data_IF_386746813101
#
_entry.id   IF_386746813101
#
_cell.length_a   1.000
_cell.length_b   1.000
_cell.length_c   1.000
_cell.angle_alpha   90.00
_cell.angle_beta   90.00
_cell.angle_gamma   90.00
#
_symmetry.space_group_name_H-M   'P 1'
#
loop_
_entity.id
_entity.type
_entity.pdbx_description
1 polymer ?
#
# COMPACT_ATOMS: atom_id res chain seq x y z
N UNK A 1 -35.76 22.48 -8.94
CA UNK A 1 -34.73 21.97 -9.31
C UNK A 1 -34.68 21.21 -10.01
N UNK A 2 -33.95 20.73 -11.14
CA UNK A 2 -34.24 19.63 -11.89
C UNK A 2 -33.24 18.32 -11.63
N UNK A 3 -33.65 17.53 -11.62
CA UNK A 3 -32.53 16.62 -10.90
C UNK A 3 -31.30 16.35 -11.58
N UNK A 4 -31.45 16.82 -12.63
CA UNK A 4 -30.32 16.73 -13.57
C UNK A 4 -29.10 17.86 -13.32
N UNK A 5 -29.55 19.27 -13.27
CA UNK A 5 -28.89 19.85 -12.07
C UNK A 5 -27.98 19.86 -10.66
N UNK A 6 -29.03 19.24 -9.88
CA UNK A 6 -28.62 18.76 -8.95
C UNK A 6 -27.27 17.32 -8.45
N UNK A 7 -27.45 16.42 -9.68
CA UNK A 7 -26.34 16.11 -9.82
C UNK A 7 -24.83 16.19 -10.49
N UNK A 8 -25.08 17.56 -11.21
CA UNK A 8 -23.63 18.11 -12.13
C UNK A 8 -23.16 19.01 -10.61
N UNK A 9 -23.93 19.19 -9.60
CA UNK A 9 -23.36 20.40 -8.22
C UNK A 9 -22.50 19.08 -7.52
N UNK A 10 -22.51 17.94 -7.59
CA UNK A 10 -21.29 17.22 -6.86
C UNK A 10 -20.40 16.34 -7.67
N UNK A 11 -20.54 16.66 -8.90
CA UNK A 11 -19.30 16.14 -9.42
C UNK A 11 -18.05 16.76 -8.83
N UNK A 12 -17.18 15.92 -9.01
CA UNK A 12 -15.66 15.51 -8.75
C UNK A 12 -14.59 15.49 -9.59
N UNK A 13 -13.77 16.25 -10.53
CA UNK A 13 -12.66 16.64 -10.83
C UNK A 13 -11.61 15.49 -10.64
N UNK A 14 -11.55 14.30 -11.39
CA UNK A 14 -10.53 13.37 -10.95
C UNK A 14 -9.40 13.06 -11.98
N UNK A 15 -8.64 12.22 -12.05
CA UNK A 15 -7.55 11.56 -12.86
C UNK A 15 -7.10 10.55 -12.54
N UNK A 16 -7.42 9.56 -13.66
CA UNK A 16 -7.15 7.97 -13.48
C UNK A 16 -5.94 7.83 -14.41
N UNK A 17 -5.30 6.97 -13.84
CA UNK A 17 -3.84 6.59 -14.42
C UNK A 17 -4.30 5.49 -15.80
N UNK A 18 -4.16 5.08 -16.13
CA UNK A 18 -4.70 3.68 -17.47
C UNK A 18 -3.46 2.98 -17.39
N UNK A 19 -2.00 3.17 -16.81
CA UNK A 19 -1.02 2.29 -17.10
C UNK A 19 -0.10 2.53 -15.73
N UNK A 20 0.76 1.72 -15.38
CA UNK A 20 2.01 2.21 -14.58
C UNK A 20 1.26 1.61 -12.76
N UNK A 21 1.48 2.12 -12.17
CA UNK A 21 2.01 1.97 -10.70
C UNK A 21 0.27 2.49 -10.16
N UNK A 22 -0.39 3.43 -10.46
CA UNK A 22 -1.38 4.34 -10.30
C UNK A 22 -2.31 4.04 -10.92
N UNK A 23 -2.56 2.89 -11.60
CA UNK A 23 -3.74 2.41 -12.18
C UNK A 23 -4.59 2.08 -11.31
N UNK A 24 -6.22 3.35 -11.94
CA UNK A 24 -7.07 2.64 -11.16
C UNK A 24 -7.59 3.44 -9.70
N UNK A 25 -6.56 4.14 -9.60
CA UNK A 25 -6.35 5.05 -8.12
C UNK A 25 -7.22 6.33 -8.69
N UNK A 26 -8.29 7.48 -8.78
CA UNK A 26 -8.73 8.68 -9.14
C UNK A 26 -7.49 9.65 -8.25
N UNK A 27 -7.14 10.26 -8.86
CA UNK A 27 -6.48 11.70 -7.91
C UNK A 27 -7.51 12.46 -7.88
N UNK A 28 -7.85 13.21 -6.84
CA UNK A 28 -8.75 14.36 -6.93
C UNK A 28 -8.00 15.64 -7.51
N UNK A 29 -8.88 16.26 -8.27
CA UNK A 29 -8.21 18.10 -8.82
C UNK A 29 -8.89 18.82 -8.01
N UNK A 30 -8.11 19.00 -6.72
CA UNK A 30 -8.74 19.75 -6.00
C UNK A 30 -8.44 21.19 -5.83
N UNK A 31 -7.35 21.93 -6.87
CA UNK A 31 -6.97 23.24 -7.14
C UNK A 31 -7.46 23.47 -8.33
N UNK A 32 -7.80 24.46 -7.95
CA UNK A 32 -8.10 25.69 -9.74
C UNK A 32 -6.88 25.65 -10.44
N UNK A 33 -5.88 25.21 -10.42
CA UNK A 33 -4.73 24.87 -11.51
C UNK A 33 -3.78 23.37 -10.89
N UNK A 34 -3.96 22.51 -11.45
CA UNK A 34 -3.09 21.28 -11.05
C UNK A 34 -2.25 21.29 -12.95
N UNK A 35 -0.59 21.04 -12.18
CA UNK A 35 0.18 20.90 -12.80
C UNK A 35 0.17 19.08 -12.94
N UNK A 36 0.85 18.75 -14.30
CA UNK A 36 1.17 17.25 -14.61
C UNK A 36 2.56 17.81 -15.03
N UNK A 37 2.94 16.66 -14.47
CA UNK A 37 4.64 16.44 -15.07
C UNK A 37 5.85 15.42 -14.12
N UNK A 38 6.53 15.83 -14.79
CA UNK A 38 7.83 14.72 -13.96
C UNK A 38 8.38 14.84 -13.14
N UNK A 39 8.55 16.73 -12.65
CA UNK A 39 9.56 17.26 -11.47
C UNK A 39 8.03 16.84 -9.69
N UNK A 40 9.27 16.58 -9.01
CA UNK A 40 8.77 16.74 -7.78
C UNK A 40 7.61 17.63 -7.18
N UNK A 41 8.03 18.87 -7.81
CA UNK A 41 7.04 19.97 -7.46
C UNK A 41 5.59 19.92 -8.43
N UNK A 42 5.76 18.87 -9.38
CA UNK A 42 3.68 18.90 -9.83
C UNK A 42 3.15 18.56 -9.21
N UNK A 43 1.79 18.92 -9.51
CA UNK A 43 0.61 17.93 -8.66
C UNK A 43 -0.02 16.83 -8.83
N UNK A 44 0.29 16.40 -10.20
CA UNK A 44 0.25 15.19 -10.77
C UNK A 44 1.76 14.83 -10.96
N UNK A 45 2.11 13.86 -10.14
CA UNK A 45 3.37 13.42 -10.96
C UNK A 45 3.73 12.11 -11.71
N UNK A 46 3.89 12.67 -12.81
CA UNK A 46 4.11 11.22 -14.18
C UNK A 46 5.43 10.74 -14.10
N UNK A 47 6.01 9.66 -13.94
CA UNK A 47 7.23 8.54 -13.93
C UNK A 47 7.29 8.27 -15.07
N UNK A 48 7.65 9.18 -15.92
CA UNK A 48 8.30 8.84 -17.58
C UNK A 48 9.16 10.20 -18.19
N UNK A 49 10.29 9.46 -18.35
CA UNK A 49 11.41 10.19 -18.76
C UNK A 49 10.89 11.17 -20.26
N UNK A 50 10.24 10.60 -20.83
CA UNK A 50 9.69 11.62 -22.08
C UNK A 50 8.63 12.36 -21.57
N UNK A 51 8.31 12.76 -20.52
CA UNK A 51 7.25 13.78 -20.28
C UNK A 51 8.45 15.15 -19.25
N UNK A 52 7.87 16.29 -19.87
CA UNK A 52 8.59 17.35 -19.10
C UNK A 52 8.62 17.85 -17.90
N UNK A 53 9.50 18.31 -17.24
CA UNK A 53 9.41 18.41 -15.62
C UNK A 53 8.03 19.31 -15.55
N UNK A 54 7.82 20.31 -15.98
CA UNK A 54 6.14 20.62 -16.41
C UNK A 54 5.42 20.47 -17.32
N UNK A 55 4.65 19.73 -17.68
CA UNK A 55 4.41 19.05 -19.20
C UNK A 55 3.02 20.07 -19.35
N UNK A 56 2.05 19.72 -18.77
CA UNK A 56 0.71 20.48 -19.14
C UNK A 56 -0.15 20.92 -17.59
N UNK A 57 -0.87 21.84 -17.57
CA UNK A 57 -2.05 22.10 -16.38
C UNK A 57 -2.96 21.91 -16.88
N UNK A 58 -4.07 21.68 -16.01
CA UNK A 58 -5.01 21.67 -15.64
C UNK A 58 -6.05 22.85 -15.10
N UNK A 59 -6.71 23.91 -15.63
CA UNK A 59 -7.53 24.84 -14.98
C UNK A 59 -9.15 24.85 -14.97
N UNK A 60 -9.41 24.70 -13.57
CA UNK A 60 -10.95 25.37 -13.48
C UNK A 60 -11.28 26.12 -13.14
N UNK A 61 -11.96 26.76 -14.15
CA UNK A 61 -12.88 27.93 -14.20
C UNK A 61 -14.70 27.82 -14.16
N UNK A 62 -14.74 28.62 -13.27
CA UNK A 62 -16.46 28.76 -13.06
C UNK A 62 -17.55 28.89 -14.22
N UNK A 63 -18.56 28.23 -14.46
CA UNK A 63 -19.03 28.38 -15.92
C UNK A 63 -19.90 30.00 -15.40
N UNK A 64 -20.64 30.59 -16.53
CA UNK A 64 -21.49 31.98 -16.45
C UNK A 64 -22.25 31.62 -15.46
N UNK A 65 -23.28 30.55 -14.93
CA UNK A 65 -23.68 29.81 -14.21
C UNK A 65 -23.53 29.97 -12.73
N UNK A 66 -22.34 29.46 -12.52
CA UNK A 66 -21.26 29.76 -11.25
C UNK A 66 -21.97 28.76 -10.45
N UNK A 67 -22.13 27.69 -11.27
CA UNK A 67 -22.83 25.93 -10.64
C UNK A 67 -22.07 25.08 -11.25
N UNK A 68 -21.34 24.84 -12.17
CA UNK A 68 -20.61 24.33 -12.65
C UNK A 68 -19.09 24.58 -13.11
N UNK A 69 -17.94 23.67 -13.16
CA UNK A 69 -16.86 24.27 -13.32
C UNK A 69 -16.72 23.51 -14.63
N UNK A 70 -16.00 24.58 -15.78
CA UNK A 70 -14.99 23.77 -16.97
C UNK A 70 -13.52 23.11 -16.39
N UNK A 71 -13.47 21.97 -17.09
CA UNK A 71 -11.94 22.34 -16.65
C UNK A 71 -11.23 22.18 -18.10
N UNK A 72 -9.82 23.29 -18.20
CA UNK A 72 -9.30 22.97 -19.37
C UNK A 72 -7.66 22.30 -19.47
N UNK A 73 -7.31 21.74 -20.65
CA UNK A 73 -6.07 21.32 -20.59
C UNK A 73 -5.42 22.24 -20.88
N UNK A 74 -3.81 22.73 -20.78
CA UNK A 74 -3.05 23.29 -21.45
C UNK A 74 -1.77 22.81 -21.50
N UNK A 75 -1.29 22.92 -22.55
CA UNK A 75 0.64 22.22 -23.03
C UNK A 75 1.60 23.78 -22.01
N UNK A 76 2.45 22.89 -21.73
CA UNK A 76 3.46 24.11 -21.07
C UNK A 76 4.68 24.47 -21.94
N UNK A 77 4.23 23.69 -23.66
CA UNK A 77 5.80 24.06 -24.40
C UNK A 77 6.88 22.84 -23.87
N UNK A 78 5.49 21.09 -23.66
CA UNK A 78 6.18 20.17 -23.70
C UNK A 78 6.99 20.03 -25.02
N UNK A 79 8.03 19.06 -24.75
CA UNK A 79 9.37 18.50 -25.62
C UNK A 79 8.57 17.79 -26.93
N UNK A 80 7.43 16.71 -26.13
CA UNK A 80 6.39 15.73 -26.93
C UNK A 80 5.18 16.42 -27.22
N UNK A 81 4.92 17.32 -26.82
CA UNK A 81 3.49 17.53 -27.11
C UNK A 81 2.85 16.75 -26.14
N UNK A 82 1.51 17.26 -25.46
CA UNK A 82 0.17 17.20 -24.61
C UNK A 82 -1.20 16.45 -26.11
N UNK A 83 -1.28 15.68 -25.94
CA UNK A 83 -1.92 15.08 -26.61
C UNK A 83 -3.77 15.02 -26.03
N UNK A 84 -5.08 14.52 -26.33
CA UNK A 84 -5.86 14.55 -25.87
C UNK A 84 -6.94 13.71 -27.01
N UNK A 85 -7.53 12.92 -26.74
CA UNK A 85 -8.03 11.62 -27.76
C UNK A 85 -7.32 11.34 -28.82
N UNK A 86 -5.55 11.14 -28.87
CA UNK A 86 -5.09 11.26 -29.47
C UNK A 86 -4.34 12.32 -30.78
N UNK A 87 -5.39 13.62 -30.05
CA UNK A 87 -4.92 14.74 -31.19
C UNK A 87 -4.15 15.24 -30.09
N UNK A 88 -3.12 15.85 -30.88
CA UNK A 88 -2.28 17.08 -30.16
C UNK A 88 -2.99 18.38 -29.90
N UNK A 89 -2.59 19.11 -28.75
CA UNK A 89 -3.00 20.32 -28.41
C UNK A 89 -2.45 21.00 -27.50
N UNK A 90 -2.66 22.25 -27.75
CA UNK A 90 -1.81 23.18 -27.51
C UNK A 90 -2.96 23.74 -25.80
N UNK A 91 -4.11 24.05 -26.22
CA UNK A 91 -5.24 24.59 -25.13
C UNK A 91 -6.54 23.91 -25.30
N UNK A 92 -7.55 23.29 -24.72
CA UNK A 92 -8.35 22.49 -24.86
C UNK A 92 -9.49 22.15 -23.80
N UNK A 93 -10.93 22.17 -23.87
CA UNK A 93 -11.74 21.93 -22.53
C UNK A 93 -11.71 20.67 -22.78
N UNK A 94 -11.82 19.90 -21.51
CA UNK A 94 -12.28 18.34 -21.10
C UNK A 94 -13.39 18.28 -20.59
N UNK A 95 -13.91 17.38 -21.36
CA UNK A 95 -15.10 16.14 -21.18
C UNK A 95 -14.61 14.83 -20.53
N UNK A 96 -16.19 14.92 -19.51
CA UNK A 96 -15.65 13.21 -18.94
C UNK A 96 -15.19 12.16 -19.47
N UNK A 97 -14.75 11.59 -19.60
CA UNK A 97 -14.16 9.89 -20.39
C UNK A 97 -13.03 10.30 -21.12
N UNK A 98 -12.20 11.20 -21.30
CA UNK A 98 -11.53 12.19 -22.18
C UNK A 98 -10.23 11.57 -21.80
N UNK A 99 -9.12 11.10 -22.50
CA UNK A 99 -7.57 10.57 -22.60
C UNK A 99 -6.52 11.70 -23.10
N UNK A 100 -6.12 12.00 -21.74
CA UNK A 100 -4.79 12.62 -21.92
C UNK A 100 -3.56 11.41 -21.99
N UNK A 101 -2.82 12.34 -22.78
CA UNK A 101 -1.52 11.29 -23.37
C UNK A 101 -0.23 12.68 -23.46
N UNK A 102 0.36 12.01 -21.98
CA UNK A 102 1.90 12.71 -22.08
C UNK A 102 3.11 11.97 -21.67
N UNK A 103 3.51 12.02 -22.54
CA UNK A 103 4.65 10.74 -23.55
C UNK A 103 4.12 9.61 -23.73
N UNK A 104 4.52 8.60 -22.83
CA UNK A 104 4.09 7.06 -22.81
C UNK A 104 2.90 6.97 -21.75
N UNK A 105 2.37 8.08 -21.03
CA UNK A 105 1.51 7.96 -20.34
C UNK A 105 0.32 8.28 -20.56
N UNK A 106 -1.09 7.48 -20.31
CA UNK A 106 -2.00 7.81 -20.70
C UNK A 106 -2.97 7.74 -19.12
N UNK A 107 -3.69 9.09 -19.30
CA UNK A 107 -4.85 9.43 -18.18
C UNK A 107 -5.49 9.87 -18.35
N UNK A 108 -6.77 9.65 -17.70
CA UNK A 108 -8.72 9.80 -18.13
C UNK A 108 -8.93 11.08 -17.26
N UNK A 109 -9.75 11.61 -17.96
CA UNK A 109 -10.30 12.87 -17.20
C UNK A 109 -11.82 12.54 -16.56
N UNK A 110 -11.97 12.16 -15.34
CA UNK A 110 -13.44 11.55 -15.10
C UNK A 110 -13.81 12.62 -14.05
N UNK A 111 -15.06 13.42 -14.36
CA UNK A 111 -16.30 13.93 -13.09
C UNK A 111 -17.23 12.60 -12.65
N UNK A 112 -16.72 12.43 -11.04
CA UNK A 112 -17.35 11.37 -10.10
C UNK A 112 -18.57 12.18 -9.09
N UNK A 113 -19.13 11.54 -9.60
CA UNK A 113 -20.12 11.69 -8.28
C UNK A 113 -19.97 11.14 -6.84
N UNK A 114 -20.86 11.37 -6.04
CA UNK A 114 -20.65 10.19 -4.48
C UNK A 114 -20.80 8.57 -5.12
N UNK A 115 -21.20 8.38 -5.81
CA UNK A 115 -21.64 6.70 -6.06
C UNK A 115 -20.41 6.51 -6.78
N UNK A 116 -20.13 7.35 -7.60
CA UNK A 116 -18.98 6.95 -8.46
C UNK A 116 -17.70 6.64 -7.86
N UNK A 117 -17.41 7.54 -6.84
CA UNK A 117 -16.01 7.67 -5.81
C UNK A 117 -16.54 6.66 -5.15
N UNK A 118 -17.20 5.83 -4.18
CA UNK A 118 -17.91 4.85 -3.35
C UNK A 118 -17.08 3.78 -3.95
N UNK A 119 -17.70 3.65 -5.35
CA UNK A 119 -17.73 2.43 -6.10
C UNK A 119 -16.55 2.40 -6.42
N UNK A 120 -15.27 3.20 -6.90
CA UNK A 120 -13.90 3.46 -6.94
C UNK A 120 -12.92 3.18 -5.59
N UNK A 121 -13.59 3.57 -4.59
CA UNK A 121 -12.84 3.33 -3.54
C UNK A 121 -12.87 1.53 -2.89
N UNK A 122 -14.44 1.42 -3.54
CA UNK A 122 -14.55 -0.33 -3.27
C UNK A 122 -13.55 -0.95 -4.31
N UNK A 123 -13.36 -0.84 -5.50
CA UNK A 123 -12.89 -1.74 -5.98
C UNK A 123 -11.17 -0.90 -5.55
N UNK A 124 -10.74 0.15 -5.36
CA UNK A 124 -9.41 0.32 -4.39
C UNK A 124 -8.94 -0.61 -3.79
N UNK A 125 -10.25 -1.01 -2.71
CA UNK A 125 -9.95 -1.70 -1.22
C UNK A 125 -9.69 -3.22 -1.87
N UNK A 126 -10.43 -4.00 -2.69
CA UNK A 126 -10.40 -4.95 -3.04
C UNK A 126 -9.10 -5.66 -4.12
N UNK A 127 -8.68 -4.45 -4.45
CA UNK A 127 -7.25 -4.48 -5.04
C UNK A 127 -5.95 -4.89 -4.18
N UNK A 128 -6.26 -3.33 -3.52
CA UNK A 128 -5.19 -2.87 -2.45
C UNK A 128 -5.03 -4.19 -1.14
N UNK A 129 -5.93 -4.44 -0.79
CA UNK A 129 -6.25 -5.57 0.73
C UNK A 129 -6.59 -7.38 0.13
N UNK A 130 -6.35 -7.89 1.23
CA UNK A 130 -6.16 -9.20 1.11
C UNK A 130 -7.89 -9.58 1.52
N UNK A 131 -8.47 -9.97 0.68
CA UNK A 131 -10.04 -9.88 1.22
C UNK A 131 -10.24 -10.99 2.49
N UNK A 132 -9.39 -12.10 2.83
CA UNK A 132 -9.55 -12.71 4.04
C UNK A 132 -9.16 -11.91 4.96
N UNK A 133 -8.23 -11.85 5.42
CA UNK A 133 -7.50 -11.26 6.31
C UNK A 133 -7.76 -9.56 6.51
N UNK A 134 -7.78 -8.71 5.06
CA UNK A 134 -8.03 -7.47 5.35
C UNK A 134 -7.25 -6.92 5.81
N UNK A 135 -5.80 -7.43 5.74
CA UNK A 135 -4.58 -6.96 5.36
C UNK A 135 -4.05 -6.09 3.95
N UNK A 136 -2.96 -5.83 3.71
CA UNK A 136 -2.61 -5.33 2.12
C UNK A 136 -2.49 -6.65 1.38
N UNK A 137 -2.61 -6.30 0.22
CA UNK A 137 -2.11 -7.48 -0.53
C UNK A 137 -0.86 -7.40 -0.95
N UNK A 138 -0.04 -7.92 -1.59
CA UNK A 138 1.52 -8.32 -1.79
C UNK A 138 1.48 -7.30 -2.70
N UNK A 139 1.09 -6.97 -3.43
CA UNK A 139 1.16 -5.62 -4.70
C UNK A 139 1.22 -4.60 -3.75
N UNK A 140 0.51 -4.18 -3.54
CA UNK A 140 0.03 -2.80 -2.47
C UNK A 140 1.43 -2.93 -1.95
N UNK A 141 1.66 -3.94 -0.79
CA UNK A 141 3.08 -3.92 0.05
C UNK A 141 3.98 -3.59 -0.32
N UNK A 142 4.76 -3.98 -1.78
CA UNK A 142 5.92 -3.90 -2.50
C UNK A 142 5.77 -2.14 -3.41
N UNK A 143 4.09 -1.86 -3.43
CA UNK A 143 4.22 -0.01 -3.45
C UNK A 143 4.60 0.67 -2.93
N UNK A 144 3.87 0.47 -1.54
CA UNK A 144 4.21 1.36 0.16
C UNK A 144 5.64 1.08 0.55
N UNK A 145 6.31 0.18 0.55
CA UNK A 145 7.26 -0.26 0.91
C UNK A 145 8.51 0.83 0.34
N UNK A 146 8.41 0.45 -1.18
CA UNK A 146 9.30 1.31 -2.31
C UNK A 146 9.05 2.69 -1.78
N UNK A 147 7.84 3.45 -1.49
CA UNK A 147 7.96 4.59 -1.44
C UNK A 147 8.17 4.84 -0.14
N UNK A 148 8.40 4.42 0.99
CA UNK A 148 8.84 4.91 2.26
C UNK A 148 10.65 4.35 2.43
N UNK A 149 10.73 3.12 1.53
CA UNK A 149 12.19 3.35 1.62
C UNK A 149 13.01 5.04 0.79
N UNK A 150 12.21 5.62 -0.19
CA UNK A 150 12.51 6.15 -0.82
C UNK A 150 12.75 7.43 0.17
N UNK A 151 11.48 7.77 0.83
CA UNK A 151 11.27 8.80 2.15
C UNK A 151 12.84 8.66 2.95
N UNK A 152 13.05 7.22 3.77
CA UNK A 152 13.80 6.74 4.74
C UNK A 152 14.65 6.98 4.09
N UNK A 153 15.62 6.87 2.72
CA UNK A 153 16.55 7.55 2.31
C UNK A 153 16.95 9.14 2.72
N UNK A 154 15.43 9.73 2.68
CA UNK A 154 15.78 11.15 1.91
C UNK A 154 16.22 11.70 3.51
N UNK A 155 15.12 11.19 4.26
CA UNK A 155 15.10 11.56 6.42
C UNK A 155 16.25 11.10 6.77
N UNK A 156 17.08 10.24 6.33
CA UNK A 156 17.58 9.28 7.18
C UNK A 156 17.13 8.56 8.32
N UNK A 157 15.68 8.01 8.34
CA UNK A 157 14.84 7.28 8.81
C UNK A 157 15.00 5.97 8.78
N UNK A 158 15.29 4.83 9.87
CA UNK A 158 15.34 3.75 9.95
C UNK A 158 14.30 3.00 10.15
N UNK A 159 14.01 1.37 9.14
CA UNK A 159 12.97 0.93 9.08
C UNK A 159 12.90 -0.01 8.97
N UNK A 160 12.41 -1.20 9.70
CA UNK A 160 12.94 -2.71 9.55
C UNK A 160 11.46 -3.54 8.31
N UNK A 161 11.78 -5.14 8.09
CA UNK A 161 11.36 -5.21 7.25
C UNK A 161 11.08 -6.67 8.05
N UNK A 162 9.42 -7.45 8.01
CA UNK A 162 9.54 -8.61 8.80
C UNK A 162 8.58 -9.48 7.79
N UNK A 163 9.65 -10.68 7.82
CA UNK A 163 8.37 -11.90 7.18
C UNK A 163 8.31 -13.07 7.64
N UNK A 164 7.26 -13.70 7.65
CA UNK A 164 6.47 -14.08 8.87
C UNK A 164 5.63 -15.47 7.78
N UNK A 165 5.97 -16.91 8.45
CA UNK A 165 5.04 -18.11 8.33
C UNK A 165 4.34 -18.75 9.45
N UNK A 166 3.07 -19.44 9.31
CA UNK A 166 2.56 -19.96 10.43
C UNK A 166 3.15 -21.53 10.27
N UNK A 167 3.55 -21.94 11.56
CA UNK A 167 4.43 -22.86 11.62
C UNK A 167 3.41 -24.30 11.47
N UNK A 168 3.77 -24.89 10.51
CA UNK A 168 3.07 -26.32 10.40
C UNK A 168 1.65 -26.12 9.92
N UNK A 169 0.72 -25.17 9.49
CA UNK A 169 0.08 -24.30 9.13
C UNK A 169 -1.11 -25.79 8.13
N UNK A 170 -0.22 -26.50 7.23
CA UNK A 170 -0.53 -27.77 6.89
C UNK A 170 -1.40 -28.74 7.16
N UNK A 171 -0.51 -28.81 8.62
CA UNK A 171 -1.47 -29.73 9.49
C UNK A 171 -2.73 -29.46 10.14
N UNK A 172 -2.71 -27.90 10.60
CA UNK A 172 -4.07 -27.46 10.51
C UNK A 172 -5.41 -27.89 9.57
N UNK A 173 -5.03 -27.70 8.04
CA UNK A 173 -6.03 -27.87 7.23
C UNK A 173 -6.13 -29.31 7.19
N UNK A 174 -4.98 -30.21 7.53
CA UNK A 174 -5.36 -31.78 7.11
C UNK A 174 -6.13 -32.16 8.54
N UNK A 175 -6.10 -31.59 9.86
CA UNK A 175 -6.71 -31.98 10.64
C UNK A 175 -7.74 -31.70 11.21
N UNK A 176 -7.92 -30.20 10.63
CA UNK A 176 -9.11 -29.68 10.98
C UNK A 176 -10.70 -28.96 9.68
N UNK A 177 -9.65 -29.05 8.85
CA UNK A 177 -10.78 -28.82 7.37
C UNK A 177 -9.92 -27.15 7.07
N UNK A 178 -10.09 -27.05 5.48
CA UNK A 178 -9.86 -25.61 5.08
C UNK A 178 -10.38 -24.16 5.80
N UNK A 179 -11.93 -24.65 5.94
CA UNK A 179 -12.97 -23.70 6.78
C UNK A 179 -11.92 -23.35 8.15
N UNK A 180 -11.73 -24.17 8.72
CA UNK A 180 -10.77 -23.74 9.80
C UNK A 180 -9.57 -23.44 9.78
N UNK A 181 -9.08 -23.91 8.25
CA UNK A 181 -7.44 -23.14 8.14
C UNK A 181 -7.63 -21.52 7.88
N UNK A 182 -8.40 -21.71 7.08
CA UNK A 182 -9.06 -19.92 6.49
C UNK A 182 -9.20 -18.84 7.39
N UNK A 183 -10.34 -19.34 8.88
CA UNK A 183 -10.50 -19.15 9.74
C UNK A 183 -9.12 -18.64 10.64
N UNK A 184 -8.02 -19.44 10.96
CA UNK A 184 -6.88 -19.61 11.64
C UNK A 184 -6.00 -18.38 10.31
N UNK A 185 -5.83 -18.26 9.28
CA UNK A 185 -5.13 -17.00 8.60
C UNK A 185 -5.96 -15.76 8.99
N UNK A 186 -7.33 -15.69 9.06
CA UNK A 186 -7.93 -14.20 9.24
C UNK A 186 -8.05 -13.74 10.86
N UNK A 187 -7.40 -15.11 11.57
CA UNK A 187 -7.05 -14.84 13.05
C UNK A 187 -5.35 -14.71 13.32
N UNK A 188 -4.54 -14.96 12.66
CA UNK A 188 -2.91 -14.43 12.56
C UNK A 188 -2.90 -13.14 12.00
N UNK A 189 -3.83 -12.74 11.47
CA UNK A 189 -3.73 -11.45 10.41
C UNK A 189 -4.36 -10.35 11.13
N UNK A 190 -5.15 -10.75 12.47
CA UNK A 190 -5.85 -9.49 12.91
C UNK A 190 -4.90 -9.19 14.62
N UNK A 191 -4.21 -10.13 14.62
CA UNK A 191 -3.07 -10.82 15.75
C UNK A 191 -2.12 -9.95 15.32
N UNK A 192 -1.83 -10.28 14.00
CA UNK A 192 -0.57 -9.34 13.31
C UNK A 192 -0.57 -7.35 13.36
N UNK A 193 -2.33 -7.25 13.01
CA UNK A 193 -2.42 -6.05 12.84
C UNK A 193 -2.43 -5.01 14.47
N UNK A 194 -3.28 -5.99 15.46
CA UNK A 194 -3.92 -5.28 16.44
C UNK A 194 -1.77 -5.41 17.30
N UNK A 195 -0.88 -5.58 17.02
CA UNK A 195 0.67 -5.85 17.08
C UNK A 195 1.27 -3.98 16.54
N UNK A 196 0.96 -4.02 15.75
CA UNK A 196 1.33 -3.34 15.09
C UNK A 196 0.80 -1.32 15.24
N UNK A 197 1.74 -0.36 15.50
CA UNK A 197 1.52 1.15 15.43
C UNK A 197 0.75 1.69 13.98
N UNK A 198 -0.10 2.74 14.55
CA UNK A 198 -0.27 3.72 13.57
C UNK A 198 1.21 4.42 12.77
N UNK A 199 0.71 4.17 11.55
CA UNK A 199 2.06 4.05 10.47
C UNK A 199 2.64 2.86 9.76
N UNK A 200 2.78 1.99 10.80
CA UNK A 200 3.48 0.39 10.18
C UNK A 200 2.16 -0.36 9.28
N UNK A 201 2.66 -0.79 8.74
CA UNK A 201 1.92 -1.48 7.25
C UNK A 201 2.38 -3.05 7.34
N UNK A 202 0.91 -4.42 7.39
CA UNK A 202 1.02 -5.47 7.30
C UNK A 202 0.44 -5.97 6.16
N UNK A 203 0.70 -7.13 5.36
CA UNK A 203 0.23 -7.65 4.39
C UNK A 203 0.47 -9.35 4.56
N UNK A 204 -0.57 -9.74 3.29
CA UNK A 204 -0.75 -11.54 3.16
C UNK A 204 0.28 -11.72 1.88
N UNK A 205 1.10 -12.29 1.89
CA UNK A 205 2.13 -12.50 0.88
C UNK A 205 1.41 -13.81 -0.21
N UNK A 206 0.42 -14.55 0.35
CA UNK A 206 -0.26 -15.83 -0.09
C UNK A 206 -0.04 -17.10 1.13
N UNK A 207 -1.38 -18.00 0.88
CA UNK A 207 -1.52 -19.07 1.65
C UNK A 207 -1.28 -18.53 2.97
N UNK A 208 -0.34 -19.41 4.19
CA UNK A 208 -0.17 -18.51 5.43
C UNK A 208 1.17 -18.17 5.79
N UNK A 209 1.66 -17.46 4.22
CA UNK A 209 2.81 -16.07 4.39
C UNK A 209 2.37 -14.43 4.65
N UNK A 210 3.17 -13.68 5.68
CA UNK A 210 2.56 -12.56 5.75
C UNK A 210 4.05 -11.44 5.73
N UNK A 211 3.56 -10.28 5.73
CA UNK A 211 4.54 -9.85 5.78
C UNK A 211 4.42 -8.11 6.54
N UNK A 212 5.54 -7.39 7.09
CA UNK A 212 5.27 -6.01 8.04
C UNK A 212 6.42 -5.20 7.33
N UNK A 213 6.20 -4.05 7.19
CA UNK A 213 7.26 -3.21 7.73
C UNK A 213 7.26 -2.01 9.06
N UNK A 214 8.34 -2.09 9.47
CA UNK A 214 7.83 -0.96 11.18
C UNK A 214 8.85 0.13 10.35
N UNK A 215 8.22 1.04 10.63
CA UNK A 215 8.57 2.64 9.99
C UNK A 215 9.08 2.80 11.58
N UNK A 216 10.42 4.19 11.52
CA UNK A 216 10.94 4.81 12.50
C UNK A 216 11.37 3.22 13.39
N UNK A 217 12.25 2.61 13.43
CA UNK A 217 12.44 1.04 14.14
C UNK A 217 13.88 0.62 13.45
N UNK A 218 14.87 0.95 14.06
CA UNK A 218 16.43 0.07 14.01
C UNK A 218 15.58 -1.32 14.06
N UNK A 219 16.59 -2.07 14.38
CA UNK A 219 16.73 -3.84 14.38
C UNK A 219 16.29 -4.00 15.46
N UNK A 220 16.91 -3.67 16.76
CA UNK A 220 16.12 -3.46 18.16
C UNK A 220 15.04 -3.45 18.69
N UNK A 221 14.60 -2.25 18.19
CA UNK A 221 12.98 -1.97 18.17
C UNK A 221 12.14 -2.74 17.25
N UNK A 222 12.51 -3.07 15.84
CA UNK A 222 11.93 -4.17 15.00
C UNK A 222 11.87 -5.40 15.69
N UNK A 223 12.74 -6.23 16.40
CA UNK A 223 13.21 -7.77 17.07
C UNK A 223 12.25 -7.46 18.30
N UNK A 224 12.04 -6.37 18.71
CA UNK A 224 10.83 -6.39 19.87
C UNK A 224 9.58 -6.23 19.74
N UNK A 225 9.35 -5.71 18.34
CA UNK A 225 7.92 -6.02 17.79
C UNK A 225 7.34 -6.89 16.56
N UNK A 226 8.77 -8.14 16.56
CA UNK A 226 8.41 -8.98 16.25
C UNK A 226 8.07 -10.05 17.11
N UNK A 227 8.96 -9.97 17.81
CA UNK A 227 8.78 -11.26 19.52
C UNK A 227 7.50 -10.47 19.94
N UNK A 228 6.52 -9.86 20.01
CA UNK A 228 5.35 -9.46 20.42
C UNK A 228 4.25 -10.04 19.56
N UNK A 229 4.63 -10.16 18.75
CA UNK A 229 3.43 -10.45 17.27
C UNK A 229 3.59 -11.92 17.73
N UNK A 230 4.99 -12.83 17.52
CA UNK A 230 4.67 -14.01 17.71
C UNK A 230 4.23 -14.54 18.93
N UNK A 231 4.62 -13.96 20.12
CA UNK A 231 4.01 -14.33 21.87
C UNK A 231 2.54 -14.05 21.58
N UNK A 232 2.13 -12.94 21.03
CA UNK A 232 0.79 -12.80 21.17
C UNK A 232 -0.31 -14.06 19.86
N UNK A 233 0.72 -14.57 18.81
CA UNK A 233 -0.21 -15.54 18.41
C UNK A 233 -0.23 -16.82 19.17
N UNK A 234 1.50 -17.08 19.47
CA UNK A 234 1.49 -18.51 20.20
C UNK A 234 0.55 -18.36 21.52
N UNK A 235 0.46 -17.25 22.04
CA UNK A 235 -0.75 -17.24 23.28
C UNK A 235 -2.05 -16.93 22.94
N UNK A 236 -2.86 -16.76 21.64
CA UNK A 236 -3.91 -17.23 20.95
C UNK A 236 -4.83 -18.28 21.01
N UNK A 237 -6.08 -18.45 21.04
CA UNK A 237 -6.55 -20.05 21.42
C UNK A 237 -7.54 -19.77 19.69
N UNK A 238 -7.16 -20.24 18.79
CA UNK A 238 -7.88 -20.33 17.31
C UNK A 238 -8.88 -20.97 17.12
N UNK A 239 -9.82 -20.74 16.34
CA UNK A 239 -11.36 -21.15 16.86
C UNK A 239 -11.52 -22.19 15.84
N UNK A 240 -12.11 -23.52 15.79
CA UNK A 240 -12.24 -24.20 14.97
C UNK A 240 -13.52 -24.32 14.67
N UNK A 241 -13.25 -24.26 12.54
CA UNK A 241 -15.20 -23.98 12.06
C UNK A 241 -15.20 -24.92 11.53
N UNK A 242 -16.48 -25.52 12.44
CA UNK A 242 -16.87 -26.96 12.07
C UNK A 242 -18.73 -26.98 12.26
N UNK A 243 -20.02 -27.44 11.46
CA UNK A 243 -20.70 -27.63 11.64
C UNK A 243 -21.56 -28.78 12.98
N UNK A 244 -21.81 -27.59 13.79
CA UNK A 244 -22.31 -28.64 15.23
C UNK A 244 -21.26 -28.39 16.13
N UNK A 245 -20.24 -28.10 15.98
CA UNK A 245 -18.77 -27.92 17.11
C UNK A 245 -19.26 -26.54 17.15
N UNK A 246 -19.17 -26.27 18.39
CA UNK A 246 -19.33 -24.98 18.97
C UNK A 246 -17.88 -24.73 20.36
N UNK A 247 -17.38 -23.92 20.04
CA UNK A 247 -15.73 -23.60 21.00
C UNK A 247 -14.61 -24.66 21.33
N UNK A 248 -14.90 -25.25 20.01
CA UNK A 248 -13.49 -26.05 20.16
C UNK A 248 -12.36 -25.03 19.93
N UNK A 249 -10.78 -24.90 20.31
CA UNK A 249 -9.95 -24.31 19.70
C UNK A 249 -9.32 -25.44 19.54
N UNK A 250 -7.76 -24.53 18.31
CA UNK A 250 -6.50 -25.02 18.92
C UNK A 250 -5.50 -23.83 18.83
N UNK A 251 -4.24 -24.48 18.50
CA UNK A 251 -3.47 -23.50 18.91
C UNK A 251 -2.12 -23.75 17.70
N UNK A 252 -1.43 -22.79 17.24
CA UNK A 252 -0.16 -22.19 16.10
C UNK A 252 0.55 -21.39 16.57
N UNK A 253 2.09 -21.47 15.96
CA UNK A 253 2.55 -20.77 16.32
C UNK A 253 3.24 -19.84 14.40
N UNK A 254 4.20 -18.92 15.13
CA UNK A 254 4.64 -18.14 13.63
C UNK A 254 6.28 -18.22 14.03
N UNK A 255 6.84 -18.35 12.58
CA UNK A 255 7.86 -18.46 12.79
C UNK A 255 8.40 -16.62 11.85
N UNK A 256 9.36 -15.90 12.11
CA UNK A 256 9.76 -14.66 11.98
C UNK A 256 10.97 -14.44 11.74
N UNK A 257 11.08 -13.69 10.74
CA UNK A 257 12.88 -12.96 9.94
C UNK A 257 12.85 -11.49 9.98
N UNK A 258 13.74 -11.12 10.47
CA UNK A 258 14.21 -9.42 10.49
C UNK A 258 14.36 -8.99 9.49
N UNK A 259 15.02 -8.00 8.96
CA UNK A 259 16.04 -7.30 8.32
C UNK A 259 15.63 -5.60 8.54
N UNK A 260 16.77 -4.82 8.37
CA UNK A 260 16.70 -3.48 9.14
C UNK A 260 17.71 -2.56 7.81
N UNK A 261 16.81 -1.67 7.24
CA UNK A 261 17.11 -0.32 6.46
C UNK A 261 17.82 0.87 6.95
N UNK A 262 19.09 1.47 6.48
CA UNK A 262 19.54 1.04 5.62
C UNK A 262 20.79 -0.20 6.09
N UNK A 263 20.99 -0.65 7.39
CA UNK A 263 22.61 -1.35 7.84
C UNK A 263 22.39 -2.60 6.73
N UNK A 264 21.15 -3.20 6.51
CA UNK A 264 21.44 -5.01 5.89
C UNK A 264 21.21 -4.79 4.30
N UNK A 265 20.31 -3.18 3.72
CA UNK A 265 20.39 -3.14 2.55
C UNK A 265 19.67 -1.87 2.30
N UNK A 266 20.08 -1.20 1.41
CA UNK A 266 18.84 -0.09 0.82
C UNK A 266 18.52 -0.10 -0.12
N UNK A 267 18.23 -1.37 -0.59
CA UNK A 267 17.26 -1.89 -1.70
C UNK A 267 15.89 -2.56 -1.15
N UNK A 268 14.70 -1.69 -1.36
CA UNK A 268 13.56 -2.42 -0.25
C UNK A 268 13.48 -4.01 -0.69
N UNK A 269 13.28 -4.48 -1.74
CA UNK A 269 13.26 -5.89 -2.77
C UNK A 269 14.51 -6.86 -1.80
N UNK A 270 15.40 -6.50 -1.50
CA UNK A 270 16.43 -6.86 -0.75
C UNK A 270 16.28 -7.34 0.20
N UNK A 271 15.95 -6.31 1.32
CA UNK A 271 15.61 -6.48 2.40
C UNK A 271 14.53 -7.49 2.87
N UNK A 272 13.70 -7.62 2.13
CA UNK A 272 12.17 -8.71 1.72
C UNK A 272 12.82 -10.10 1.51
N UNK A 273 14.17 -10.35 0.95
CA UNK A 273 14.80 -11.39 0.50
C UNK A 273 15.59 -11.84 1.97
N UNK A 274 16.54 -10.87 2.42
CA UNK A 274 17.11 -10.84 3.96
C UNK A 274 15.79 -11.24 4.93
N UNK A 275 14.84 -10.31 5.07
CA UNK A 275 14.09 -11.15 5.77
C UNK A 275 13.61 -12.50 5.58
N UNK A 276 13.30 -12.33 4.76
CA UNK A 276 12.69 -14.14 4.08
C UNK A 276 13.86 -15.48 4.50
N UNK A 277 15.34 -15.02 4.28
CA UNK A 277 16.66 -15.70 4.61
C UNK A 277 16.60 -15.94 6.05
N UNK A 278 16.01 -15.14 7.10
CA UNK A 278 16.14 -15.15 8.49
C UNK A 278 14.72 -16.27 8.96
N UNK A 279 13.67 -15.86 8.12
CA UNK A 279 12.48 -16.42 8.37
C UNK A 279 12.72 -18.22 8.24
N UNK A 280 13.33 -18.49 7.15
CA UNK A 280 14.12 -19.45 7.08
C UNK A 280 14.61 -20.17 7.84
N UNK A 281 15.83 -19.94 8.66
CA UNK A 281 16.57 -19.71 9.75
C UNK A 281 15.70 -20.08 10.87
N UNK A 282 14.47 -19.13 10.86
CA UNK A 282 13.86 -19.40 11.90
C UNK A 282 13.23 -20.89 12.40
N UNK A 283 12.40 -21.29 11.07
CA UNK A 283 11.91 -22.29 10.57
C UNK A 283 12.86 -23.79 10.93
N UNK A 284 14.06 -23.70 10.80
CA UNK A 284 15.09 -24.37 10.58
C UNK A 284 15.45 -24.47 12.40
N UNK A 285 15.63 -23.43 12.97
CA UNK A 285 16.60 -23.67 14.20
C UNK A 285 15.32 -24.14 15.42
N UNK A 286 13.68 -24.65 14.79
CA UNK A 286 13.01 -25.28 15.73
C UNK A 286 11.90 -24.14 16.00
N UNK A 287 11.75 -23.63 14.32
CA UNK A 287 10.68 -22.76 14.61
C UNK A 287 10.16 -22.27 16.02
N UNK A 288 9.20 -21.42 15.67
CA UNK A 288 8.45 -20.25 17.20
C UNK A 288 9.25 -19.82 17.48
N UNK A 289 10.27 -18.42 16.54
CA UNK A 289 10.74 -17.86 17.42
C UNK A 289 11.12 -16.44 16.14
N UNK A 290 11.80 -15.75 16.32
CA UNK A 290 12.09 -14.84 15.57
C UNK A 290 13.33 -14.76 15.37
N UNK A 291 14.11 -14.44 13.76
CA UNK A 291 15.22 -14.11 13.77
C UNK A 291 15.91 -13.26 13.00
N UNK A 292 16.76 -12.25 13.29
CA UNK A 292 17.39 -11.52 12.45
C UNK A 292 18.16 -11.81 11.39
N UNK A 293 18.44 -10.63 10.53
CA UNK A 293 19.26 -11.28 9.02
C UNK A 293 20.96 -11.05 9.43
N UNK A 294 20.88 -10.44 10.06
CA UNK A 294 22.40 -9.56 10.80
C UNK A 294 22.24 -10.18 12.21
N UNK A 295 23.40 -10.26 12.93
CA UNK A 295 23.63 -10.04 14.57
C UNK A 295 23.22 -8.43 14.88
N UNK A 296 22.74 -8.17 16.10
CA UNK A 296 22.67 -7.03 16.55
C UNK A 296 23.58 -6.66 17.68
N UNK A 297 24.53 -5.43 17.38
CA UNK A 297 25.68 -4.83 17.89
C UNK A 297 25.21 -4.40 19.10
N UNK A 298 26.52 -4.78 19.91
CA UNK A 298 26.92 -4.59 21.71
C UNK A 298 26.20 -2.74 21.31
N UNK A 299 26.53 -1.91 20.58
CA UNK A 299 26.42 -0.55 20.54
C UNK A 299 24.49 0.04 20.48
N UNK A 300 23.90 -0.94 19.67
CA UNK A 300 22.62 -1.18 19.51
C UNK A 300 21.54 -1.40 20.52
N UNK A 301 22.21 -2.64 21.25
CA UNK A 301 21.91 -3.14 22.13
C UNK A 301 21.69 -1.86 23.72
N UNK A 302 23.03 -1.03 23.59
CA UNK A 302 22.48 -0.14 24.71
C UNK A 302 21.69 1.59 24.23
N UNK A 303 21.28 1.70 23.11
CA UNK A 303 20.76 2.64 22.82
C UNK A 303 19.30 2.12 23.32
N UNK A 304 19.10 3.23 24.54
CA UNK A 304 17.50 2.81 25.12
C UNK A 304 16.51 2.96 24.43
N UNK A 305 15.71 1.67 24.31
CA UNK A 305 14.17 1.62 23.37
C UNK A 305 13.54 2.82 23.93
N UNK A 306 13.18 3.78 23.13
CA UNK A 306 12.09 4.44 23.19
C UNK A 306 10.89 3.63 23.82
N UNK A 307 9.61 4.53 24.79
CA UNK A 307 8.74 3.54 25.44
C UNK A 307 7.77 3.94 23.88
N UNK A 308 7.06 3.17 24.55
CA UNK A 308 5.69 3.35 22.67
C UNK A 308 5.25 4.93 22.39
N UNK A 309 5.31 5.19 21.64
CA UNK A 309 4.41 6.25 21.55
C UNK A 309 3.31 5.92 21.12
N UNK A 310 2.12 6.18 21.69
CA UNK A 310 0.47 5.74 20.98
C UNK A 310 0.17 6.33 19.91
#
# INVERSE_FOLDING_TARGET
>A
MNDAEIIRRDLRPALVFLSGELIAVPIPLEREQVILGRALEADVRVNDTLVSRQHARIIATPTESRVAMEYTLEDLGSRNGTFLNGRRIATEKLSNGDKITVGETILRFDLLDEIDREYQRQIHRLISHDDLTGLLSSRSFFSELRREAARATSDNRPFCVLMMDGDNFKAVNDTFGHLTGSKTIEEIGFAIMTNLRSGDAAARFGGDEFAAFLLDAELPQGLVAAERIRASIESHEFLVVRPGETDRRHNITVSIGVSSFPEDSSDPIELVEMADSALYRAKRDGRNRVSAYRDVTQEELRRNLPPRRD
#
